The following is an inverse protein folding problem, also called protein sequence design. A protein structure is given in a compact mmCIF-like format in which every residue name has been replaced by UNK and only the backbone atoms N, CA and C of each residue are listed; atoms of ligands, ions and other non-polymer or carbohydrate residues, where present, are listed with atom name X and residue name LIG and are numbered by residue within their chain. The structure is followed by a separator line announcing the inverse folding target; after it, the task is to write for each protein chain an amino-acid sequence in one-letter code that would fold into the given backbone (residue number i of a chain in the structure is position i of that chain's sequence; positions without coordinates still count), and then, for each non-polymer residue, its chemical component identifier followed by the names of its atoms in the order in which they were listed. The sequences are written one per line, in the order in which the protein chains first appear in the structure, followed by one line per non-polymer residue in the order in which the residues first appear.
data_IF_598719213261
#
_entry.id   IF_598719213261
#
_cell.length_a   1.000
_cell.length_b   1.000
_cell.length_c   1.000
_cell.angle_alpha   90.00
_cell.angle_beta   90.00
_cell.angle_gamma   90.00
#
_symmetry.space_group_name_H-M   'P 1'
#
loop_
_entity.id
_entity.type
_entity.pdbx_description
1 polymer ?
#
# COMPACT_ATOMS: atom_id res chain seq x y z
N UNK A 1 16.57 -2.87 7.59
CA UNK A 1 15.38 -2.74 6.58
C UNK A 1 14.92 -3.73 6.80
N UNK A 2 13.36 -3.60 6.84
CA UNK A 2 12.31 -4.94 6.90
C UNK A 2 12.13 -4.93 5.70
N UNK A 3 12.69 -5.89 4.32
CA UNK A 3 12.09 -6.17 3.15
C UNK A 3 10.82 -7.08 3.20
N UNK A 4 9.72 -6.76 2.31
CA UNK A 4 8.61 -6.98 1.97
C UNK A 4 8.76 -8.56 1.27
N UNK A 5 7.70 -9.71 1.89
CA UNK A 5 7.93 -10.53 1.04
C UNK A 5 7.60 -10.56 0.12
N UNK A 6 6.63 -10.09 -0.34
CA UNK A 6 5.99 -9.62 -2.14
C UNK A 6 7.56 -9.51 -3.16
N UNK A 7 7.83 -8.13 -2.57
CA UNK A 7 8.87 -8.33 -3.81
C UNK A 7 10.60 -8.92 -3.54
N UNK A 8 10.48 -9.33 -2.16
CA UNK A 8 11.46 -10.62 -2.42
C UNK A 8 11.55 -11.13 -3.29
N UNK A 9 10.23 -12.14 -3.58
CA UNK A 9 10.10 -13.31 -4.85
C UNK A 9 10.60 -12.67 -6.08
N UNK A 10 10.26 -11.26 -6.30
CA UNK A 10 11.03 -10.19 -7.70
C UNK A 10 12.40 -9.92 -7.79
N UNK A 11 12.84 -9.73 -6.96
CA UNK A 11 13.87 -8.41 -6.29
C UNK A 11 15.27 -9.32 -5.75
N UNK A 12 14.89 -10.19 -4.72
CA UNK A 12 15.86 -11.05 -4.44
C UNK A 12 17.01 -9.71 -3.39
N UNK A 13 16.56 -8.98 -2.59
CA UNK A 13 17.24 -7.55 -2.13
C UNK A 13 17.38 -6.93 -2.82
N UNK A 14 17.44 -6.75 -4.11
CA UNK A 14 17.67 -5.76 -5.11
C UNK A 14 17.03 -4.22 -5.31
N UNK A 15 17.35 -2.95 -5.49
CA UNK A 15 16.38 -1.88 -5.32
C UNK A 15 16.26 -1.42 -6.54
N UNK A 16 17.29 -1.76 -7.80
CA UNK A 16 17.32 -1.15 -8.99
C UNK A 16 16.08 -1.07 -10.04
N UNK A 17 15.76 0.23 -10.32
CA UNK A 17 14.68 0.44 -11.17
C UNK A 17 14.16 -0.53 -12.61
N UNK A 18 15.48 -0.58 -12.99
CA UNK A 18 15.75 -1.33 -14.43
C UNK A 18 14.87 -2.72 -13.93
N UNK A 19 15.44 -3.00 -12.89
CA UNK A 19 14.79 -4.67 -12.54
C UNK A 19 13.30 -4.91 -11.83
N UNK A 20 13.11 -3.71 -11.12
CA UNK A 20 11.86 -3.65 -11.10
C UNK A 20 10.82 -3.60 -11.90
N UNK A 21 11.03 -2.58 -13.24
CA UNK A 21 10.29 -2.82 -13.94
C UNK A 21 10.38 -3.87 -15.00
N UNK A 22 11.32 -4.47 -14.81
CA UNK A 22 11.34 -6.51 -15.70
C UNK A 22 10.84 -7.42 -14.67
N UNK A 23 11.29 -7.04 -13.34
CA UNK A 23 10.60 -8.48 -12.71
C UNK A 23 9.57 -8.36 -11.99
N UNK A 24 8.83 -7.28 -11.63
CA UNK A 24 7.90 -7.24 -10.76
C UNK A 24 6.55 -7.15 -11.84
N UNK A 25 5.54 -7.78 -11.90
CA UNK A 25 4.46 -7.97 -12.72
C UNK A 25 3.32 -6.92 -12.68
N UNK A 26 2.95 -6.11 -13.43
CA UNK A 26 1.29 -5.30 -13.52
C UNK A 26 0.58 -6.10 -13.03
N UNK A 27 -0.09 -6.03 -12.02
CA UNK A 27 -1.43 -6.92 -11.19
C UNK A 27 -2.78 -6.11 -11.11
N UNK A 28 -3.85 -6.94 -11.22
CA UNK A 28 -5.20 -6.18 -10.60
C UNK A 28 -5.10 -6.45 -9.34
N UNK A 29 -5.94 -6.13 -8.79
CA UNK A 29 -6.22 -6.13 -7.01
C UNK A 29 -6.71 -7.39 -6.71
N UNK A 30 -7.51 -8.05 -7.47
CA UNK A 30 -8.19 -9.60 -7.67
C UNK A 30 -7.01 -10.65 -7.51
N UNK A 31 -5.39 -10.29 -7.63
CA UNK A 31 -4.31 -11.37 -7.29
C UNK A 31 -4.16 -10.74 -5.87
N UNK A 32 -4.28 -9.33 -5.40
CA UNK A 32 -3.83 -8.86 -4.30
C UNK A 32 -5.02 -9.34 -3.20
N UNK A 33 -5.81 -9.60 -3.53
CA UNK A 33 -7.24 -9.63 -2.46
C UNK A 33 -7.02 -10.52 -1.57
N UNK A 34 -6.07 -11.86 -1.65
CA UNK A 34 -6.07 -12.29 -0.64
C UNK A 34 -4.82 -12.17 0.25
N UNK A 35 -3.98 -11.13 -0.11
CA UNK A 35 -3.11 -10.63 1.22
C UNK A 35 -3.96 -9.24 2.04
N UNK A 36 -4.66 -8.98 1.43
CA UNK A 36 -5.36 -8.00 1.85
C UNK A 36 -6.44 -8.10 2.76
N UNK A 37 -6.90 -9.42 2.41
CA UNK A 37 -8.17 -10.27 3.42
C UNK A 37 -7.31 -10.59 4.65
N UNK A 38 -5.95 -10.97 4.28
CA UNK A 38 -5.22 -11.34 5.27
C UNK A 38 -5.50 -10.56 6.37
N UNK A 39 -4.39 -9.58 6.15
CA UNK A 39 -4.10 -8.62 6.56
C UNK A 39 -5.37 -7.70 7.35
N UNK A 40 -6.90 -7.77 6.59
CA UNK A 40 -7.85 -7.68 7.25
C UNK A 40 -8.13 -8.48 8.31
N UNK A 41 -7.91 -9.88 8.33
CA UNK A 41 -8.20 -10.55 9.52
C UNK A 41 -7.28 -10.54 10.70
N UNK A 42 -6.43 -9.38 10.57
CA UNK A 42 -5.58 -9.45 11.69
C UNK A 42 -3.80 -9.80 11.77
N UNK A 43 -3.80 -10.61 10.39
CA UNK A 43 -2.49 -11.67 10.67
C UNK A 43 -1.46 -10.27 9.81
N UNK A 44 -0.61 -10.54 10.35
CA UNK A 44 1.05 -9.83 10.06
C UNK A 44 0.90 -9.41 8.43
N UNK A 45 1.50 -7.40 8.42
CA UNK A 45 1.22 -7.12 7.40
C UNK A 45 2.91 -7.45 6.98
N UNK A 46 3.85 -8.14 7.12
CA UNK A 46 4.78 -7.81 6.97
C UNK A 46 5.17 -8.41 5.55
N UNK A 47 4.34 -9.15 5.05
CA UNK A 47 3.65 -9.74 3.60
C UNK A 47 3.87 -8.66 2.18
N UNK A 48 3.19 -7.14 2.55
CA UNK A 48 2.76 -6.35 1.79
C UNK A 48 3.46 -4.91 2.13
N UNK A 49 3.17 -5.06 3.43
CA UNK A 49 3.71 -3.15 4.22
C UNK A 49 4.82 -3.78 5.89
N UNK A 50 5.43 -2.86 5.84
CA UNK A 50 5.88 -2.45 7.01
C UNK A 50 5.19 -2.40 8.29
N UNK A 51 4.06 -1.01 8.16
CA UNK A 51 2.98 -1.16 9.29
C UNK A 51 1.81 -1.04 8.58
N UNK A 52 0.41 -1.67 9.14
CA UNK A 52 -0.96 -1.93 8.34
C UNK A 52 -1.51 -0.80 9.00
N UNK A 53 -2.22 0.41 8.66
CA UNK A 53 -3.46 0.75 8.59
C UNK A 53 -4.13 0.94 7.87
N UNK A 54 -5.68 1.33 8.10
CA UNK A 54 -6.99 0.63 7.12
C UNK A 54 -7.63 1.42 6.65
N UNK A 55 -6.98 1.75 4.87
CA UNK A 55 -8.14 2.59 4.62
C UNK A 55 -8.97 2.42 3.11
N UNK A 56 -9.97 2.98 3.50
CA UNK A 56 -10.65 2.42 2.03
C UNK A 56 -10.87 3.45 0.81
N UNK A 57 -11.59 2.10 -0.29
CA UNK A 57 -11.74 2.69 -1.62
C UNK A 57 -12.57 1.91 -2.25
N UNK A 58 -13.34 2.01 -3.55
CA UNK A 58 -13.87 0.98 -4.23
C UNK A 58 -13.23 0.00 -5.12
N UNK A 59 -13.97 -0.87 -5.37
CA UNK A 59 -13.88 -1.49 -6.99
C UNK A 59 -14.75 -2.27 -7.29
N UNK A 60 -15.26 -2.44 -8.81
CA UNK A 60 -16.59 -2.80 -8.94
C UNK A 60 -17.59 -2.88 -8.03
N UNK A 61 -17.72 -1.43 -7.41
CA UNK A 61 -18.64 -0.92 -6.95
C UNK A 61 -19.18 -1.24 -5.35
N UNK A 62 -18.21 -2.40 -5.06
CA UNK A 62 -17.86 -2.47 -3.59
C UNK A 62 -16.75 -2.12 -2.59
N UNK A 63 -17.36 -1.33 -1.55
CA UNK A 63 -16.24 -1.19 -0.55
C UNK A 63 -14.86 -2.28 -0.55
N UNK A 64 -13.58 -1.60 -0.67
CA UNK A 64 -12.34 -2.51 -0.24
C UNK A 64 -11.55 -1.62 0.39
N UNK A 65 -11.00 -2.84 0.98
CA UNK A 65 -9.73 -2.29 2.11
C UNK A 65 -8.28 -2.10 1.31
N UNK A 66 -7.85 -1.15 1.62
CA UNK A 66 -6.70 -0.69 1.12
C UNK A 66 -5.75 -0.61 2.32
N UNK A 67 -4.29 -1.20 2.34
CA UNK A 67 -3.39 -1.32 2.95
C UNK A 67 -2.80 0.04 2.95
N UNK A 68 -2.39 0.93 4.14
CA UNK A 68 -1.44 2.61 3.90
C UNK A 68 -1.22 2.22 5.43
N UNK A 69 -0.09 2.41 5.15
CA UNK A 69 1.32 3.09 6.17
C UNK A 69 0.58 4.16 6.80
N UNK A 70 1.30 4.24 8.33
CA UNK A 70 1.10 5.20 8.97
C UNK A 70 1.97 6.90 8.49
N UNK A 71 3.23 7.05 7.70
CA UNK A 71 3.48 7.84 6.92
C UNK A 71 2.71 8.60 5.82
N UNK A 72 1.85 7.63 5.36
CA UNK A 72 0.76 8.08 3.90
C UNK A 72 -0.47 8.67 4.93
N UNK A 73 -1.16 7.84 5.83
CA UNK A 73 -1.96 9.42 6.99
C UNK A 73 -0.92 10.08 7.17
N UNK A 74 -0.15 9.99 7.90
CA UNK A 74 0.40 11.30 8.24
C UNK A 74 0.48 12.59 6.77
N UNK A 75 1.11 11.79 6.02
CA UNK A 75 1.07 13.00 4.80
C UNK A 75 -0.57 13.57 4.23
N UNK A 76 -1.14 12.51 4.35
CA UNK A 76 -2.35 13.05 3.53
C UNK A 76 -3.18 13.97 4.44
N UNK A 77 -3.00 13.77 5.97
CA UNK A 77 -3.49 15.07 7.01
C UNK A 77 -2.81 16.55 6.98
N UNK A 78 -1.55 16.09 6.50
CA UNK A 78 -0.83 17.44 6.37
C UNK A 78 -1.66 17.95 4.68
N UNK A 79 -1.88 17.44 3.82
CA UNK A 79 -2.38 17.62 2.31
C UNK A 79 -3.89 18.25 2.41
N UNK A 80 -4.65 17.52 3.86
CA UNK A 80 -5.70 18.27 3.70
C UNK A 80 -5.57 19.38 4.32
N UNK A 81 -4.41 20.05 5.46
CA UNK A 81 -4.36 20.78 6.32
C UNK A 81 -4.27 22.47 5.55
N UNK A 82 -3.36 21.76 4.61
CA UNK A 82 -2.97 22.89 3.56
C UNK A 82 -4.06 23.51 2.57
N UNK A 83 -5.30 22.19 2.09
CA UNK A 83 -6.28 22.45 1.33
C UNK A 83 -7.74 23.24 1.78
N UNK A 84 -7.71 22.86 3.47
CA UNK A 84 -8.83 23.00 3.63
C UNK A 84 -8.53 24.93 4.91
N UNK A 85 -7.44 24.71 4.74
CA UNK A 85 -7.15 26.06 5.53
C UNK A 85 -7.49 27.33 4.46
N UNK A 86 -8.45 28.68 5.57
CA UNK A 86 -9.06 29.35 4.80
C UNK A 86 -8.38 30.49 4.03
N UNK A 87 -6.69 30.11 4.51
CA UNK A 87 -5.80 30.98 3.77
C UNK A 87 -5.29 30.86 2.22
N UNK A 88 -6.16 30.07 1.44
CA UNK A 88 -5.60 29.60 0.58
C UNK A 88 -7.58 30.25 0.12
N UNK A 89 -8.04 31.45 -0.33
CA UNK A 89 -8.95 31.18 -1.56
C UNK A 89 -8.51 32.92 -1.79
#
# INVERSE_FOLDING_TARGET
MQEQKYLRGFLHGQTEKQLFKKNVPIITYENLKPYVDRIANGQTSDILLAEPITGSGTSGGQPKMTPVTAQVTKNCELFRGFYESPVIK
#
